data_IF_344716836567
#
_entry.id   IF_344716836567
#
_cell.length_a   1.000
_cell.length_b   1.000
_cell.length_c   1.000
_cell.angle_alpha   90.00
_cell.angle_beta   90.00
_cell.angle_gamma   90.00
#
_symmetry.space_group_name_H-M   'P 1'
#
loop_
_entity.id
_entity.type
_entity.pdbx_description
1 polymer ?
#
# COMPACT_ATOMS: atom_id res chain seq x y z
N UNK A 1 -2.36 -5.37 11.65
CA UNK A 1 -2.43 -4.74 12.88
C UNK A 1 -3.62 -4.47 13.44
N UNK A 2 -4.63 -3.98 12.75
CA UNK A 2 -6.14 -3.95 13.36
C UNK A 2 -6.70 -5.23 14.15
N UNK A 3 -6.36 -6.64 12.88
CA UNK A 3 -6.93 -7.40 13.39
C UNK A 3 -6.14 -8.47 14.18
N UNK A 4 -4.58 -8.38 14.38
CA UNK A 4 -3.77 -8.75 15.45
C UNK A 4 -4.05 -8.27 16.62
N UNK A 5 -4.58 -6.89 17.00
CA UNK A 5 -5.02 -5.88 17.96
C UNK A 5 -6.38 -6.51 18.52
N UNK A 6 -7.34 -7.09 17.97
CA UNK A 6 -8.74 -7.22 17.89
C UNK A 6 -8.78 -8.34 18.32
N UNK A 7 -8.32 -9.28 17.84
CA UNK A 7 -8.39 -10.92 18.03
C UNK A 7 -6.76 -11.34 18.58
N UNK A 8 -6.29 -11.13 19.63
CA UNK A 8 -5.04 -11.75 20.08
C UNK A 8 -4.63 -13.03 20.18
N UNK A 9 -4.13 -13.55 19.50
CA UNK A 9 -3.54 -15.37 19.19
C UNK A 9 -4.60 -16.21 18.67
N UNK A 10 -5.73 -15.15 17.48
CA UNK A 10 -6.08 -15.98 16.83
C UNK A 10 -5.29 -16.16 15.53
N UNK A 11 -3.85 -15.24 15.50
CA UNK A 11 -2.76 -15.28 14.43
C UNK A 11 -1.49 -16.37 15.15
N UNK A 12 -1.01 -17.08 14.64
CA UNK A 12 0.66 -17.42 15.62
C UNK A 12 2.00 -16.31 15.00
N UNK A 13 1.70 -15.84 13.53
CA UNK A 13 2.47 -14.51 13.54
C UNK A 13 1.60 -13.46 12.84
N UNK A 14 2.30 -12.78 12.58
CA UNK A 14 1.88 -11.47 11.47
C UNK A 14 2.72 -10.68 10.45
N UNK A 15 2.78 -10.77 9.03
CA UNK A 15 3.98 -10.38 8.12
C UNK A 15 3.34 -9.17 7.35
N UNK A 16 2.84 -8.15 8.12
CA UNK A 16 2.55 -6.73 7.92
C UNK A 16 3.35 -6.45 6.25
N UNK A 17 3.14 -6.13 5.07
CA UNK A 17 3.10 -5.48 3.91
C UNK A 17 3.32 -3.98 3.46
N UNK A 18 3.92 -3.26 3.24
CA UNK A 18 3.71 -1.81 2.90
C UNK A 18 2.68 -1.14 3.34
N UNK A 19 2.64 -0.92 4.91
CA UNK A 19 1.67 -0.01 5.92
C UNK A 19 2.04 0.82 6.60
N UNK A 20 1.30 1.37 7.49
CA UNK A 20 1.57 2.11 8.51
C UNK A 20 0.91 1.72 9.84
N UNK A 21 1.16 2.24 10.95
CA UNK A 21 0.86 1.82 12.22
C UNK A 21 -0.20 2.57 13.15
N UNK A 22 -0.37 3.85 11.71
CA UNK A 22 -1.18 5.27 12.42
C UNK A 22 -2.21 5.36 11.41
N UNK A 23 -3.24 6.41 11.93
CA UNK A 23 -3.73 7.21 10.89
C UNK A 23 -3.10 8.02 9.89
N UNK A 24 -4.06 7.30 8.59
CA UNK A 24 -3.42 7.81 7.40
C UNK A 24 -3.65 9.41 7.14
N UNK A 25 -2.45 9.93 7.27
CA UNK A 25 -2.81 11.48 7.09
C UNK A 25 -1.16 11.77 5.80
N UNK A 26 -1.21 13.15 6.09
CA UNK A 26 -0.49 13.61 5.09
C UNK A 26 -0.66 13.31 3.09
N UNK A 27 0.53 13.15 2.96
CA UNK A 27 0.05 12.88 1.07
C UNK A 27 -0.23 11.48 0.56
N UNK A 28 -0.45 10.35 1.72
CA UNK A 28 -1.24 9.41 1.55
C UNK A 28 -2.80 9.34 1.93
N UNK A 29 -3.17 9.87 2.74
CA UNK A 29 -4.03 10.68 2.88
C UNK A 29 -4.98 11.77 2.02
N UNK A 30 -4.33 12.34 1.66
CA UNK A 30 -4.13 13.73 0.25
C UNK A 30 -4.97 13.07 -1.10
N UNK A 31 -3.60 11.75 -1.46
CA UNK A 31 -3.83 11.38 -2.56
C UNK A 31 -5.20 10.20 -2.68
N UNK A 32 -5.44 9.79 -1.61
CA UNK A 32 -6.72 9.12 -1.39
C UNK A 32 -7.93 9.91 -2.21
N UNK A 33 -7.69 11.22 -1.13
CA UNK A 33 -9.34 11.56 -1.32
C UNK A 33 -9.17 12.37 -2.54
N UNK A 34 -7.92 12.87 -3.30
CA UNK A 34 -7.93 13.30 -4.51
C UNK A 34 -8.84 12.42 -5.57
N UNK A 35 -8.18 11.26 -5.24
CA UNK A 35 -8.84 10.23 -6.44
C UNK A 35 -10.20 9.73 -6.08
N UNK A 36 -10.62 9.94 -4.87
CA UNK A 36 -12.49 10.22 -4.41
C UNK A 36 -12.91 10.90 -4.91
N UNK A 37 -12.36 12.03 -5.25
CA UNK A 37 -13.09 13.70 -5.03
C UNK A 37 -13.00 13.44 -6.90
N UNK A 38 -11.74 12.85 -7.72
CA UNK A 38 -11.87 13.30 -9.35
C UNK A 38 -12.88 11.76 -9.75
N UNK A 39 -13.22 11.11 -9.25
CA UNK A 39 -14.23 10.24 -9.61
C UNK A 39 -15.67 10.49 -9.24
N UNK A 40 -15.91 11.25 -7.71
CA UNK A 40 -17.33 12.34 -7.18
C UNK A 40 -17.53 13.37 -8.35
N UNK A 41 -16.50 14.12 -8.81
CA UNK A 41 -16.68 14.99 -9.60
C UNK A 41 -17.41 14.62 -11.15
N UNK A 42 -16.69 13.51 -11.25
CA UNK A 42 -16.88 12.97 -12.77
C UNK A 42 -19.13 13.31 -13.10
N UNK A 43 -19.20 13.96 -14.02
CA UNK A 43 -20.70 14.09 -14.34
C UNK A 43 -21.71 12.74 -14.34
N UNK A 44 -20.75 11.54 -14.86
CA UNK A 44 -21.16 10.43 -15.03
C UNK A 44 -21.34 9.38 -14.13
N UNK A 45 -20.55 9.52 -13.04
CA UNK A 45 -21.11 9.06 -11.77
C UNK A 45 -22.24 9.00 -11.14
N UNK A 46 -22.78 10.08 -11.63
CA UNK A 46 -24.31 10.11 -10.88
C UNK A 46 -24.75 9.57 -9.38
N UNK A 47 -23.93 9.63 -8.37
CA UNK A 47 -23.69 9.59 -6.73
C UNK A 47 -23.81 8.02 -6.60
N UNK A 48 -23.02 7.28 -8.11
CA UNK A 48 -22.84 6.19 -7.52
C UNK A 48 -24.06 5.13 -8.24
N UNK A 49 -25.11 5.61 -8.79
CA UNK A 49 -26.02 5.09 -9.72
C UNK A 49 -25.28 5.24 -11.14
N UNK A 50 -24.27 5.08 -12.07
CA UNK A 50 -24.03 5.23 -13.17
C UNK A 50 -24.39 3.97 -13.97
N UNK A 51 -24.59 4.09 -15.40
CA UNK A 51 -24.88 2.94 -15.91
C UNK A 51 -23.47 2.49 -17.05
N UNK A 52 -22.74 3.74 -17.22
CA UNK A 52 -21.36 3.49 -18.01
C UNK A 52 -20.86 3.84 -16.86
N UNK A 53 -19.02 3.50 -16.97
CA UNK A 53 -18.00 3.99 -16.04
C UNK A 53 -17.53 5.64 -16.28
N UNK A 54 -17.77 6.20 -14.89
CA UNK A 54 -16.99 7.67 -14.75
C UNK A 54 -15.81 7.92 -15.51
N UNK A 55 -15.52 7.44 -16.68
CA UNK A 55 -13.96 7.34 -17.04
C UNK A 55 -12.84 8.53 -16.64
N UNK A 56 -13.48 10.13 -16.62
CA UNK A 56 -12.53 10.69 -16.46
C UNK A 56 -11.93 10.81 -15.07
N UNK A 57 -13.09 10.50 -13.79
CA UNK A 57 -12.79 10.74 -12.67
C UNK A 57 -11.85 9.77 -12.28
N UNK A 58 -12.30 8.10 -13.56
CA UNK A 58 -11.89 7.10 -12.41
C UNK A 58 -10.01 7.22 -13.57
N UNK A 59 -9.91 7.72 -14.66
CA UNK A 59 -8.99 7.61 -15.17
C UNK A 59 -7.91 8.50 -14.04
N UNK A 60 -8.44 9.77 -13.79
CA UNK A 60 -7.36 10.89 -12.80
C UNK A 60 -7.26 10.07 -11.73
N UNK A 61 -7.91 9.21 -11.16
CA UNK A 61 -7.81 8.19 -10.23
C UNK A 61 -6.52 7.25 -9.75
N UNK A 62 -6.44 6.16 -11.60
CA UNK A 62 -5.76 5.97 -11.66
C UNK A 62 -4.15 6.62 -11.86
N UNK A 63 -3.94 7.21 -12.39
CA UNK A 63 -3.21 8.51 -12.76
C UNK A 63 -2.27 8.89 -11.40
N UNK A 64 -3.42 9.42 -10.34
CA UNK A 64 -2.28 9.48 -9.41
C UNK A 64 -1.74 8.41 -8.29
N UNK A 65 -2.59 7.03 -8.81
CA UNK A 65 -2.53 5.96 -8.17
C UNK A 65 -0.52 5.28 -8.94
N UNK A 66 -0.95 5.35 -10.01
CA UNK A 66 0.58 5.35 -10.69
C UNK A 66 1.64 5.82 -10.40
N UNK A 67 1.19 7.09 -10.52
CA UNK A 67 2.57 8.13 -9.60
C UNK A 67 3.11 7.75 -8.00
N UNK A 68 2.00 7.27 -7.51
CA UNK A 68 2.14 7.46 -6.17
C UNK A 68 2.94 6.02 -5.42
N UNK A 69 2.23 5.12 -6.64
CA UNK A 69 2.74 3.22 -6.79
C UNK A 69 3.72 3.32 -7.43
N UNK A 70 4.67 3.99 -7.65
CA UNK A 70 5.93 3.81 -8.69
C UNK A 70 6.93 4.17 -7.80
N UNK A 71 7.93 3.44 -8.47
CA UNK A 71 9.79 3.46 -7.90
C UNK A 71 10.36 4.62 -9.37
N UNK A 72 10.79 5.54 -8.87
CA UNK A 72 11.08 6.31 -10.00
C UNK A 72 12.37 5.80 -10.77
N UNK A 73 13.45 4.93 -9.70
CA UNK A 73 14.69 4.70 -10.16
C UNK A 73 14.12 3.32 -11.30
N UNK A 74 13.04 2.69 -10.95
CA UNK A 74 12.46 1.68 -11.89
C UNK A 74 12.22 2.10 -12.96
N UNK A 75 11.00 3.27 -12.76
CA UNK A 75 9.91 3.87 -13.98
C UNK A 75 11.80 4.66 -15.10
N UNK A 76 12.64 5.19 -14.69
CA UNK A 76 13.81 5.84 -15.12
C UNK A 76 14.35 4.22 -16.10
N UNK A 77 14.48 3.43 -15.65
CA UNK A 77 15.14 2.27 -16.02
C UNK A 77 14.51 1.49 -16.98
N UNK A 78 13.13 1.05 -16.81
CA UNK A 78 12.11 0.99 -17.78
C UNK A 78 11.59 1.62 -18.91
N UNK A 79 11.26 2.61 -18.49
CA UNK A 79 10.94 3.97 -19.24
C UNK A 79 11.42 5.38 -19.83
N UNK A 80 12.77 4.78 -20.37
CA UNK A 80 14.28 5.36 -20.23
C UNK A 80 13.55 7.15 -21.35
N UNK A 81 13.30 6.99 -22.17
CA UNK A 81 12.61 7.89 -23.17
C UNK A 81 11.37 8.66 -23.12
N UNK A 82 11.27 9.86 -23.41
CA UNK A 82 10.08 10.39 -23.55
C UNK A 82 8.86 9.66 -23.87
N UNK A 83 9.02 9.15 -25.17
CA UNK A 83 8.26 8.33 -25.89
C UNK A 83 7.69 7.20 -25.18
N UNK A 84 8.32 6.21 -24.74
CA UNK A 84 8.37 5.33 -24.36
C UNK A 84 7.30 5.51 -22.80
N UNK A 85 7.71 6.35 -21.75
CA UNK A 85 7.41 6.79 -21.01
C UNK A 85 5.47 6.82 -20.86
N UNK A 86 5.15 8.15 -22.05
CA UNK A 86 4.04 8.25 -22.80
C UNK A 86 3.15 7.25 -22.95
N UNK A 87 3.88 6.17 -24.14
CA UNK A 87 3.15 4.86 -24.17
C UNK A 87 3.21 4.10 -22.92
N UNK A 88 3.73 4.15 -21.96
CA UNK A 88 3.72 3.29 -20.44
C UNK A 88 2.45 3.45 -19.97
N UNK A 89 2.01 5.56 -19.93
CA UNK A 89 0.97 5.80 -19.64
C UNK A 89 -0.44 5.29 -19.92
N UNK A 90 -0.16 5.58 -21.29
CA UNK A 90 -1.36 5.36 -22.09
C UNK A 90 -1.64 3.65 -22.24
N UNK A 91 -0.98 2.52 -21.97
CA UNK A 91 -1.13 1.48 -21.77
C UNK A 91 -1.60 1.06 -20.36
N UNK A 92 -1.00 1.58 -19.14
CA UNK A 92 -1.49 1.38 -18.05
C UNK A 92 -3.07 1.74 -17.75
N UNK A 93 -3.38 2.57 -18.38
CA UNK A 93 -4.75 3.62 -18.18
C UNK A 93 -5.65 2.47 -18.76
N UNK A 94 -5.68 1.88 -20.37
CA UNK A 94 -6.17 1.33 -20.91
C UNK A 94 -6.77 -0.39 -20.05
N UNK A 95 -5.48 -0.74 -19.42
CA UNK A 95 -5.70 -1.65 -18.78
C UNK A 95 -6.46 -1.60 -17.32
N UNK A 96 -6.16 -0.45 -16.87
CA UNK A 96 -6.96 -0.32 -15.76
C UNK A 96 -7.87 0.34 -15.86
N UNK A 97 -8.32 0.92 -16.99
CA UNK A 97 -9.70 1.71 -17.05
C UNK A 97 -10.86 0.50 -17.84
N UNK A 98 -10.23 -1.00 -17.86
CA UNK A 98 -11.15 -1.87 -18.75
C UNK A 98 -11.47 -2.71 -17.10
N UNK A 99 -10.43 -2.76 -15.85
CA UNK A 99 -10.34 -3.60 -15.02
C UNK A 99 -11.27 -3.08 -13.68
N UNK A 100 -11.08 -1.89 -13.70
CA UNK A 100 -11.56 -1.55 -12.57
C UNK A 100 -12.84 -0.55 -12.63
N UNK A 101 -13.54 -0.69 -11.63
CA UNK A 101 -15.17 -0.30 -11.38
C UNK A 101 -14.81 1.23 -10.41
N UNK A 102 -15.28 1.86 -10.53
CA UNK A 102 -15.45 3.37 -10.20
C UNK A 102 -15.63 3.38 -8.51
N UNK A 103 -16.67 2.92 -8.30
CA UNK A 103 -17.13 2.19 -6.82
C UNK A 103 -16.30 1.85 -6.25
N UNK A 104 -15.86 0.55 -6.82
CA UNK A 104 -15.41 -0.35 -5.65
C UNK A 104 -13.67 0.35 -5.70
N UNK A 105 -13.10 1.55 -6.76
CA UNK A 105 -11.75 2.29 -6.38
C UNK A 105 -12.09 2.97 -5.12
N UNK A 106 -13.85 3.92 -5.62
CA UNK A 106 -13.72 4.65 -4.41
C UNK A 106 -13.67 4.23 -2.96
N UNK A 107 -14.68 2.83 -3.07
CA UNK A 107 -14.59 1.87 -1.37
C UNK A 107 -13.41 1.79 -1.02
N UNK A 108 -12.49 1.18 -1.79
CA UNK A 108 -11.00 0.89 -1.64
C UNK A 108 -10.50 2.05 -0.87
N UNK A 109 -10.48 3.04 -1.71
CA UNK A 109 -9.14 3.75 -1.14
C UNK A 109 -9.76 4.28 0.24
N UNK A 110 -11.20 4.82 0.40
CA UNK A 110 -11.70 5.44 1.71
C UNK A 110 -11.63 4.24 2.74
N UNK A 111 -11.62 3.24 2.32
CA UNK A 111 -11.50 1.65 3.35
C UNK A 111 -10.67 1.47 4.73
N UNK A 112 -9.88 2.61 4.55
CA UNK A 112 -8.79 3.23 5.43
C UNK A 112 -8.93 4.10 5.93
N UNK A 113 -9.89 5.18 6.21
CA UNK A 113 -10.49 6.28 6.78
C UNK A 113 -10.24 6.23 8.29
N UNK A 114 -10.54 5.61 8.43
CA UNK A 114 -10.90 5.62 10.22
C UNK A 114 -9.87 4.50 10.68
N UNK A 115 -8.72 4.25 9.23
CA UNK A 115 -7.64 2.85 10.30
C UNK A 115 -6.88 3.44 11.55
N UNK A 116 -6.46 3.10 12.49
CA UNK A 116 -5.86 3.71 13.49
C UNK A 116 -5.57 2.18 14.17
N UNK A 117 -4.62 1.52 14.41
CA UNK A 117 -4.48 0.33 15.19
C UNK A 117 -3.24 1.09 16.13
N UNK A 118 -2.99 2.44 16.70
CA UNK A 118 -1.54 2.85 17.25
C UNK A 118 -1.89 2.92 18.85
N UNK A 119 -3.39 2.54 19.14
CA UNK A 119 -3.91 2.49 20.96
C UNK A 119 -3.42 1.63 21.58
N UNK A 120 -3.58 0.11 20.52
CA UNK A 120 -3.61 -0.87 21.60
C UNK A 120 -2.67 -2.12 20.28
N UNK A 121 -1.04 -1.59 20.02
CA UNK A 121 -0.23 -2.47 19.55
C UNK A 121 0.49 -3.32 20.47
N UNK A 122 0.13 -2.84 21.85
CA UNK A 122 0.80 -3.65 23.19
C UNK A 122 -0.22 -4.99 22.96
N UNK A 123 -1.14 -5.02 22.28
CA UNK A 123 -1.82 -6.41 22.47
C UNK A 123 -1.45 -7.57 21.31
N UNK A 124 -0.74 -6.96 20.47
CA UNK A 124 0.01 -7.94 19.60
C UNK A 124 1.28 -8.26 20.07
N UNK A 125 1.00 -9.74 20.80
CA UNK A 125 2.23 -10.33 21.51
C UNK A 125 2.57 -11.78 20.43
N UNK A 126 1.94 -12.49 19.38
CA UNK A 126 3.06 -12.87 18.50
C UNK A 126 3.85 -12.61 17.57
N UNK A 127 4.82 -13.32 17.19
CA UNK A 127 5.90 -12.67 16.31
C UNK A 127 5.67 -11.89 15.05
N UNK A 128 6.16 -10.88 14.96
CA UNK A 128 5.46 -9.20 13.63
C UNK A 128 6.97 -9.11 12.85
N UNK A 129 6.64 -9.72 11.80
CA UNK A 129 7.68 -9.12 10.58
C UNK A 129 7.26 -8.10 9.46
N UNK A 130 7.39 -6.69 10.12
CA UNK A 130 6.82 -6.00 9.26
C UNK A 130 8.06 -5.16 8.50
N UNK A 131 7.84 -5.30 7.25
CA UNK A 131 8.38 -4.96 6.04
C UNK A 131 7.80 -3.80 5.10
N UNK A 132 8.18 -3.22 4.88
CA UNK A 132 8.39 -1.88 3.91
C UNK A 132 9.69 -1.58 3.15
N UNK A 133 9.64 -0.98 2.02
CA UNK A 133 10.65 -0.39 0.69
C UNK A 133 11.08 1.00 0.84
N UNK A 134 12.04 1.11 1.31
CA UNK A 134 13.02 2.64 1.31
C UNK A 134 12.56 3.35 -0.19
N UNK A 135 11.95 3.08 -1.05
CA UNK A 135 11.54 3.88 -1.88
C UNK A 135 9.86 3.73 -2.72
N UNK A 136 9.35 3.62 -1.09
CA UNK A 136 7.77 3.83 -1.33
C UNK A 136 7.44 4.88 -0.85
N UNK A 137 6.85 5.51 -1.68
CA UNK A 137 5.74 6.94 -1.94
C UNK A 137 4.65 6.85 -1.41
N UNK A 138 4.14 6.51 -1.00
CA UNK A 138 2.90 6.47 0.09
C UNK A 138 3.45 6.00 1.36
N UNK A 139 4.52 5.12 1.86
CA UNK A 139 4.77 5.44 3.62
C UNK A 139 5.96 5.24 3.05
N UNK A 140 6.65 6.45 3.22
CA UNK A 140 8.15 7.04 2.79
C UNK A 140 8.86 6.63 4.36
N UNK A 141 9.87 6.50 4.50
CA UNK A 141 10.37 6.10 5.65
C UNK A 141 10.90 7.10 6.25
N UNK A 142 11.15 8.23 5.66
CA UNK A 142 11.38 9.40 6.27
C UNK A 142 10.54 10.31 7.16
N UNK A 143 8.95 9.22 7.04
CA UNK A 143 8.35 9.27 8.21
C UNK A 143 8.59 8.97 9.77
N UNK A 144 9.75 8.02 9.76
CA UNK A 144 10.21 8.10 10.82
C UNK A 144 9.38 7.11 12.03
N UNK A 145 8.13 6.51 10.98
CA UNK A 145 6.74 5.82 12.08
C UNK A 145 7.52 4.59 12.58
N UNK A 146 7.76 3.95 11.25
CA UNK A 146 8.06 2.50 11.46
C UNK A 146 9.02 2.53 12.84
N UNK A 147 10.17 2.71 12.63
CA UNK A 147 11.15 2.27 14.38
C UNK A 147 10.78 2.99 16.02
N UNK A 148 9.37 4.23 15.50
CA UNK A 148 8.84 4.50 16.67
C UNK A 148 7.65 3.84 17.26
N UNK A 149 6.96 3.28 16.19
CA UNK A 149 5.77 2.28 16.18
C UNK A 149 6.15 0.94 16.84
N UNK A 150 7.22 0.13 16.20
CA UNK A 150 7.73 -0.98 16.37
C UNK A 150 8.33 -1.40 17.85
N UNK A 151 8.44 -0.11 18.72
CA UNK A 151 8.78 -0.52 20.22
C UNK A 151 7.51 -0.67 20.89
N UNK A 152 6.08 -0.61 20.52
CA UNK A 152 4.97 -0.48 21.40
C UNK A 152 4.70 -2.09 20.87
N UNK A 153 5.51 -2.87 20.05
CA UNK A 153 4.96 -4.59 19.82
C UNK A 153 6.52 -5.53 20.67
N UNK A 154 5.92 -6.19 21.24
CA UNK A 154 7.22 -6.73 21.72
C UNK A 154 7.81 -7.81 21.01
N UNK A 155 7.45 -8.13 20.40
CA UNK A 155 8.16 -9.49 19.42
C UNK A 155 8.01 -8.87 18.21
N UNK A 156 7.75 -7.80 17.82
CA UNK A 156 7.52 -7.21 16.48
C UNK A 156 9.25 -6.59 15.90
N UNK A 157 9.50 -7.11 14.58
CA UNK A 157 10.79 -6.84 13.79
C UNK A 157 10.14 -5.58 12.61
N UNK A 158 11.04 -4.64 12.29
CA UNK A 158 10.75 -4.05 11.24
C UNK A 158 12.04 -3.79 10.44
N UNK A 159 11.46 -4.29 9.09
CA UNK A 159 12.55 -4.55 7.81
C UNK A 159 12.49 -3.57 6.72
N UNK A 160 13.60 -2.54 6.48
CA UNK A 160 13.41 -1.21 5.47
C UNK A 160 14.35 -2.23 4.92
N UNK A 161 13.61 -2.70 3.52
CA UNK A 161 14.27 -3.46 1.91
C UNK A 161 14.48 -1.67 1.72
N UNK A 162 16.12 -1.92 1.65
CA UNK A 162 16.88 -1.00 0.74
C UNK A 162 16.47 -0.97 -0.88
N UNK A 163 16.44 0.31 -1.30
CA UNK A 163 16.49 0.51 -2.95
C UNK A 163 17.27 0.04 -3.34
N UNK A 164 16.66 -0.55 -4.53
CA UNK A 164 17.40 -1.58 -5.95
C UNK A 164 16.92 -1.96 -6.72
N UNK A 165 17.57 -2.43 -7.86
CA UNK A 165 17.09 -2.87 -9.08
C UNK A 165 15.76 -3.38 -8.95
N UNK A 166 15.92 -4.06 -8.21
CA UNK A 166 14.43 -4.98 -8.45
C UNK A 166 13.40 -4.53 -7.13
N UNK A 167 13.37 -3.46 -6.21
CA UNK A 167 12.17 -2.75 -5.75
C UNK A 167 11.58 -1.82 -6.41
N UNK A 168 10.14 -1.54 -6.44
CA UNK A 168 9.31 -1.13 -7.27
C UNK A 168 8.06 -0.26 -6.79
N UNK A 169 8.63 1.03 -5.52
CA UNK A 169 8.60 1.63 -4.84
C UNK A 169 7.14 0.75 -3.43
N UNK A 170 6.05 1.23 -3.50
CA UNK A 170 5.08 0.65 -3.35
C UNK A 170 4.71 -0.66 -3.77
N UNK A 171 4.98 -1.02 -4.84
CA UNK A 171 4.54 -2.38 -5.07
C UNK A 171 5.89 -3.00 -5.14
N UNK A 172 6.45 -3.05 -4.37
CA UNK A 172 7.65 -4.00 -3.90
C UNK A 172 7.22 -5.10 -3.16
N UNK A 173 6.00 -5.00 -2.48
CA UNK A 173 5.22 -5.71 -1.50
C UNK A 173 4.65 -6.75 -2.60
N UNK A 174 4.81 -6.89 -3.89
CA UNK A 174 4.09 -7.93 -4.72
C UNK A 174 4.89 -8.97 -5.36
N UNK A 175 6.19 -8.64 -5.17
CA UNK A 175 7.20 -9.03 -5.58
C UNK A 175 7.81 -10.06 -4.58
N UNK A 176 7.48 -11.55 -4.33
CA UNK A 176 7.79 -12.22 -3.23
C UNK A 176 9.36 -12.55 -3.48
N UNK A 177 9.90 -12.65 -4.03
CA UNK A 177 10.86 -12.90 -4.51
C UNK A 177 12.26 -12.19 -3.45
N UNK A 178 11.34 -10.59 -3.57
CA UNK A 178 12.91 -9.41 -2.58
C UNK A 178 12.38 -10.26 -0.99
N UNK A 179 11.39 -10.64 -0.55
CA UNK A 179 11.22 -10.52 0.93
C UNK A 179 10.67 -12.18 1.08
N UNK A 180 10.36 -13.49 0.42
CA UNK A 180 10.33 -14.32 0.97
C UNK A 180 11.09 -14.94 2.01
N UNK A 181 12.47 -14.95 1.78
CA UNK A 181 13.03 -14.86 2.88
C UNK A 181 12.58 -14.74 4.79
N UNK A 182 12.22 -13.56 4.61
CA UNK A 182 12.19 -12.96 6.28
C UNK A 182 10.48 -13.75 6.05
N UNK A 183 9.45 -14.23 5.55
CA UNK A 183 8.48 -15.14 5.88
C UNK A 183 9.19 -16.21 6.39
N UNK A 184 9.96 -16.63 5.39
CA UNK A 184 10.82 -18.21 6.07
C UNK A 184 10.83 -18.24 7.13
N UNK A 185 11.59 -16.99 7.58
CA UNK A 185 12.14 -16.69 9.19
C UNK A 185 11.24 -16.93 9.95
N UNK A 186 9.63 -15.94 9.83
CA UNK A 186 8.76 -15.43 10.57
C UNK A 186 8.16 -16.81 10.74
N UNK A 187 7.57 -17.58 10.04
CA UNK A 187 7.20 -19.06 10.43
C UNK A 187 7.89 -20.24 10.96
N UNK A 188 9.04 -20.04 11.01
CA UNK A 188 10.35 -20.90 12.11
C UNK A 188 9.78 -20.58 13.19
N UNK A 189 10.64 -18.95 13.10
CA UNK A 189 10.45 -18.29 14.88
C UNK A 189 8.32 -18.37 15.45
N UNK A 190 7.77 -19.22 14.64
CA UNK A 190 5.94 -19.31 14.97
C UNK A 190 5.57 -20.59 15.31
N UNK A 191 6.68 -21.50 15.18
CA UNK A 191 6.38 -22.84 15.07
C UNK A 191 6.42 -22.93 16.04
N UNK A 192 5.41 -23.86 17.10
CA UNK A 192 5.47 -24.56 18.58
C UNK A 192 7.07 -24.82 19.07
N UNK A 193 7.15 -24.40 20.00
CA UNK A 193 8.35 -25.65 20.50
C UNK A 193 8.09 -26.66 21.70
N UNK A 194 8.20 -27.85 20.78
CA UNK A 194 7.49 -28.78 21.60
C UNK A 194 9.32 -29.09 23.17
#
# INVERSE_FOLDING_TARGET
>A
FVWGETYPGFADALMPLACLLVPLAGRNRMMRYMAIQAIKDDPAWMGGEYKTQPLQGLRTANEMLLIMGSSPLQMQKQEPTRELAEQYVDKYLERTLAATDANDLMFYANASRNYDPSAHLDRITVPVMWINSADDFINPPELGIAEKMTTHMPNARFVLLPISDATRGHGTHTVASIWENYLVDLMRESEPKH
#
